data_IF_562905872988
#
_entry.id   IF_562905872988
#
_cell.length_a   1.000
_cell.length_b   1.000
_cell.length_c   1.000
_cell.angle_alpha   90.00
_cell.angle_beta   90.00
_cell.angle_gamma   90.00
#
_symmetry.space_group_name_H-M   'P 1'
#
loop_
_entity.id
_entity.type
_entity.pdbx_description
1 polymer ?
#
# COMPACT_ATOMS: atom_id res chain seq x y z
N UNK A 1 8.21 12.39 -18.36
CA UNK A 1 6.79 12.98 -18.10
C UNK A 1 6.09 11.84 -17.51
N UNK A 2 4.76 12.15 -17.33
CA UNK A 2 4.21 10.84 -16.75
C UNK A 2 3.60 10.03 -17.96
N UNK A 3 3.34 9.05 -17.62
CA UNK A 3 1.94 8.20 -18.42
C UNK A 3 1.00 8.48 -18.29
N UNK A 4 0.10 8.71 -19.29
CA UNK A 4 -1.32 9.13 -19.13
C UNK A 4 -2.18 7.99 -18.85
N UNK A 5 -2.89 7.71 -17.97
CA UNK A 5 -4.11 6.57 -17.28
C UNK A 5 -4.36 5.83 -19.05
N UNK A 6 -4.89 6.71 -20.05
CA UNK A 6 -4.77 6.19 -21.34
C UNK A 6 -3.66 5.22 -21.43
N UNK A 7 -2.52 5.80 -21.57
CA UNK A 7 -0.73 4.83 -22.15
C UNK A 7 -1.25 3.47 -21.06
N UNK A 8 -1.38 3.84 -20.19
CA UNK A 8 -1.12 2.84 -18.83
C UNK A 8 -2.24 1.84 -18.95
N UNK A 9 -3.40 1.85 -19.46
CA UNK A 9 -4.67 1.18 -19.25
C UNK A 9 -4.65 0.34 -20.75
N UNK A 10 -3.60 1.08 -22.24
CA UNK A 10 -3.79 -0.03 -23.07
C UNK A 10 -3.21 -1.51 -22.94
N UNK A 11 -2.31 -1.99 -22.27
CA UNK A 11 -2.22 -3.18 -22.21
C UNK A 11 -2.75 -3.91 -21.27
N UNK A 12 -3.74 -3.35 -20.42
CA UNK A 12 -4.91 -4.37 -19.24
C UNK A 12 -5.86 -4.41 -20.42
N UNK A 13 -5.52 -5.74 -21.06
CA UNK A 13 -6.75 -6.57 -21.89
C UNK A 13 -7.01 -7.98 -21.22
N UNK A 14 -7.96 -8.38 -20.99
CA UNK A 14 -8.39 -9.84 -20.87
C UNK A 14 -7.88 -10.98 -20.45
N UNK A 15 -6.35 -10.85 -21.59
CA UNK A 15 -5.37 -12.09 -21.28
C UNK A 15 -4.20 -11.22 -19.98
N UNK A 16 -4.42 -10.28 -19.83
CA UNK A 16 -3.79 -9.55 -18.60
C UNK A 16 -4.40 -10.29 -17.51
N UNK A 17 -5.51 -10.29 -17.21
CA UNK A 17 -6.00 -11.19 -16.13
C UNK A 17 -6.26 -13.05 -16.40
N UNK A 18 -5.49 -13.32 -16.93
CA UNK A 18 -5.08 -15.08 -17.93
C UNK A 18 -6.85 -15.66 -18.09
N UNK A 19 -7.79 -14.80 -18.38
CA UNK A 19 -8.41 -15.16 -19.37
C UNK A 19 -8.68 -16.28 -20.34
N UNK A 20 -8.95 -17.53 -20.03
CA UNK A 20 -8.66 -18.64 -20.78
C UNK A 20 -7.42 -19.16 -20.21
N UNK A 21 -6.72 -18.44 -19.65
CA UNK A 21 -5.27 -19.85 -19.67
C UNK A 21 -5.35 -21.10 -19.40
N UNK A 22 -6.64 -21.45 -18.15
CA UNK A 22 -6.88 -22.31 -17.37
C UNK A 22 -7.27 -23.78 -18.95
N UNK A 23 -8.26 -22.97 -19.61
CA UNK A 23 -9.01 -23.53 -20.37
C UNK A 23 -8.06 -24.20 -21.39
N UNK A 24 -7.16 -23.51 -21.68
CA UNK A 24 -6.77 -23.87 -22.88
C UNK A 24 -5.17 -25.63 -22.73
N UNK A 25 -5.53 -25.95 -21.66
CA UNK A 25 -4.86 -27.01 -21.00
C UNK A 25 -2.90 -27.11 -21.11
N UNK A 26 -2.54 -25.92 -21.40
CA UNK A 26 -1.34 -25.25 -21.47
C UNK A 26 -0.37 -25.46 -20.33
N UNK A 27 -1.38 -24.87 -19.37
CA UNK A 27 -0.89 -24.45 -17.57
C UNK A 27 -0.39 -25.76 -17.02
N UNK A 28 -0.83 -26.65 -16.98
CA UNK A 28 -1.13 -27.95 -16.37
C UNK A 28 0.49 -28.92 -16.70
N UNK A 29 0.65 -29.07 -17.91
CA UNK A 29 1.97 -29.57 -18.43
C UNK A 29 3.32 -28.91 -18.15
N UNK A 30 3.02 -27.45 -18.42
CA UNK A 30 4.30 -27.04 -17.80
C UNK A 30 4.16 -26.37 -16.81
N UNK A 31 3.69 -26.37 -15.38
CA UNK A 31 3.77 -26.32 -14.01
C UNK A 31 3.87 -27.88 -13.55
N UNK A 32 3.69 -28.96 -14.07
CA UNK A 32 4.24 -30.46 -13.59
C UNK A 32 5.78 -30.35 -14.05
N UNK A 33 6.45 -29.70 -15.23
CA UNK A 33 7.46 -29.75 -15.40
C UNK A 33 8.81 -28.81 -14.53
N UNK A 34 7.72 -27.73 -13.83
CA UNK A 34 8.53 -26.92 -12.88
C UNK A 34 8.32 -27.40 -11.65
N UNK A 35 7.55 -28.06 -11.24
CA UNK A 35 7.32 -28.86 -10.17
C UNK A 35 8.19 -29.66 -9.94
N UNK A 36 8.61 -30.87 -10.70
CA UNK A 36 9.45 -31.82 -10.34
C UNK A 36 10.82 -31.23 -10.39
N UNK A 37 11.08 -29.41 -11.15
CA UNK A 37 12.34 -29.04 -10.59
C UNK A 37 12.68 -28.53 -9.43
N UNK A 38 11.50 -27.77 -8.91
CA UNK A 38 11.37 -27.45 -7.76
C UNK A 38 11.69 -27.90 -7.12
N UNK A 39 10.81 -29.51 -6.71
CA UNK A 39 11.28 -30.69 -5.79
C UNK A 39 12.61 -30.81 -6.27
N UNK A 40 13.41 -31.10 -7.22
CA UNK A 40 14.79 -31.47 -7.17
C UNK A 40 15.96 -30.66 -6.62
N UNK A 41 15.28 -29.38 -6.51
CA UNK A 41 16.18 -28.42 -5.91
C UNK A 41 16.04 -28.17 -4.99
N UNK A 42 14.77 -28.32 -4.35
CA UNK A 42 14.47 -28.58 -2.37
C UNK A 42 15.47 -29.69 -2.01
N UNK A 43 14.90 -30.67 -2.64
CA UNK A 43 15.58 -32.01 -2.19
C UNK A 43 17.31 -31.89 -2.27
N UNK A 44 18.03 -31.17 -3.33
CA UNK A 44 19.39 -30.95 -2.97
C UNK A 44 19.76 -30.00 -1.88
N UNK A 45 19.22 -28.57 -1.91
CA UNK A 45 19.24 -27.89 -0.87
C UNK A 45 18.99 -28.22 0.53
N UNK A 46 17.98 -29.33 0.91
CA UNK A 46 18.16 -29.77 1.98
C UNK A 46 19.18 -31.01 2.25
N UNK A 47 19.42 -31.69 1.00
CA UNK A 47 20.69 -32.72 1.02
C UNK A 47 22.00 -32.12 1.73
N UNK A 48 22.10 -31.03 1.38
CA UNK A 48 23.38 -29.61 1.33
C UNK A 48 23.39 -28.44 2.70
N UNK A 49 22.22 -28.83 3.02
CA UNK A 49 21.88 -27.89 4.44
C UNK A 49 21.65 -28.27 5.59
N UNK A 50 20.36 -29.39 5.30
CA UNK A 50 20.00 -29.88 6.30
C UNK A 50 18.98 -29.48 6.81
N UNK A 51 18.11 -30.34 7.71
CA UNK A 51 16.37 -29.50 8.11
C UNK A 51 16.21 -28.26 8.77
N UNK A 52 17.44 -28.05 9.59
CA UNK A 52 17.15 -26.86 10.40
C UNK A 52 17.63 -25.66 9.40
N UNK A 53 18.04 -25.80 8.92
CA UNK A 53 18.28 -24.36 7.64
C UNK A 53 16.67 -24.11 6.86
N UNK A 54 16.71 -25.68 6.05
CA UNK A 54 15.50 -25.60 5.40
C UNK A 54 14.51 -25.14 5.72
N UNK A 55 13.84 -25.63 7.09
CA UNK A 55 12.56 -25.01 8.19
C UNK A 55 13.09 -23.73 8.47
N UNK A 56 14.07 -23.20 8.93
CA UNK A 56 14.12 -21.58 8.83
C UNK A 56 13.82 -21.14 7.78
N UNK A 57 14.15 -21.38 6.76
CA UNK A 57 14.38 -20.60 5.42
C UNK A 57 13.01 -20.45 4.14
N UNK A 58 12.13 -21.99 4.56
CA UNK A 58 11.50 -22.10 3.93
C UNK A 58 9.97 -22.77 4.50
N UNK A 59 10.29 -22.59 5.63
CA UNK A 59 9.23 -23.24 6.62
C UNK A 59 7.87 -22.32 7.73
N UNK A 60 8.72 -21.08 7.61
CA UNK A 60 7.97 -19.89 8.16
C UNK A 60 6.72 -19.45 7.26
N UNK A 61 6.65 -19.06 6.03
CA UNK A 61 5.81 -18.75 4.98
C UNK A 61 4.31 -19.64 4.77
N UNK A 62 3.93 -20.09 5.70
CA UNK A 62 3.12 -21.26 5.70
C UNK A 62 2.06 -20.65 7.03
N UNK A 63 2.27 -20.17 7.64
CA UNK A 63 1.86 -19.42 9.05
C UNK A 63 0.93 -17.90 9.15
N UNK A 64 2.10 -16.97 8.03
CA UNK A 64 1.53 -15.45 7.75
C UNK A 64 0.22 -15.49 7.06
N UNK A 65 -1.07 -14.78 7.74
CA UNK A 65 -1.92 -14.45 7.26
C UNK A 65 -1.74 -13.97 6.21
N UNK A 66 -1.75 -13.92 5.12
CA UNK A 66 -1.44 -12.96 3.82
C UNK A 66 -2.69 -12.18 3.82
N UNK A 67 -3.72 -11.48 4.49
CA UNK A 67 -4.49 -11.38 4.87
C UNK A 67 -4.66 -10.01 6.03
N UNK A 68 -3.58 -10.22 6.49
CA UNK A 68 -3.30 -9.29 7.92
C UNK A 68 -2.42 -7.97 7.28
N UNK A 69 -3.13 -6.86 7.45
CA UNK A 69 -2.97 -5.75 7.45
C UNK A 69 -2.43 -5.16 8.83
N UNK A 70 -1.01 -5.26 8.29
CA UNK A 70 -0.62 -4.73 9.50
C UNK A 70 -0.70 -3.00 9.32
N UNK A 71 -0.89 -2.34 10.47
CA UNK A 71 -1.39 -0.97 10.58
C UNK A 71 0.39 -0.55 10.44
N UNK A 72 1.08 -0.32 9.78
CA UNK A 72 1.53 0.35 9.18
C UNK A 72 1.62 1.61 8.98
N UNK A 73 0.90 2.81 9.92
CA UNK A 73 0.49 3.72 9.31
C UNK A 73 1.81 4.83 9.68
N UNK A 74 2.65 5.10 9.18
CA UNK A 74 3.90 5.64 8.95
C UNK A 74 3.06 6.76 7.82
N UNK A 75 2.00 7.24 8.29
CA UNK A 75 1.40 8.59 8.53
C UNK A 75 0.99 8.62 9.97
N UNK A 76 2.05 10.09 9.59
CA UNK A 76 2.32 10.91 11.06
C UNK A 76 0.98 11.09 11.99
N UNK A 77 0.76 11.06 13.08
CA UNK A 77 -0.42 10.74 13.68
C UNK A 77 -1.41 11.73 13.78
N UNK A 78 -1.93 12.25 12.79
CA UNK A 78 -2.75 13.42 12.30
C UNK A 78 -3.63 13.25 13.50
N UNK A 79 -3.58 14.32 13.98
CA UNK A 79 -4.61 14.49 15.18
C UNK A 79 -6.21 14.36 14.98
N UNK A 80 -7.00 13.31 14.48
CA UNK A 80 -8.02 13.16 14.15
C UNK A 80 -8.95 12.34 14.99
N UNK A 81 -10.27 13.55 14.86
CA UNK A 81 -11.24 13.23 15.89
C UNK A 81 -12.37 12.13 15.53
N UNK A 82 -12.32 10.95 15.83
CA UNK A 82 -13.37 10.04 15.56
C UNK A 82 -14.93 10.26 15.92
N UNK A 83 -15.29 10.53 15.55
CA UNK A 83 -17.37 10.39 15.77
C UNK A 83 -17.73 9.09 15.05
N UNK A 84 -18.85 8.35 15.92
CA UNK A 84 -19.53 7.01 15.38
C UNK A 84 -21.07 7.76 14.95
N UNK A 85 -21.29 7.53 13.54
CA UNK A 85 -22.70 7.52 13.42
C UNK A 85 -23.33 6.27 12.77
N UNK A 86 -24.06 6.56 13.78
CA UNK A 86 -25.23 5.46 12.90
C UNK A 86 -26.08 5.89 11.81
N UNK A 87 -26.04 5.19 10.57
CA UNK A 87 -26.50 5.29 9.03
C UNK A 87 -27.74 5.01 9.51
N UNK A 88 -28.97 5.37 8.63
CA UNK A 88 -30.49 4.82 8.85
C UNK A 88 -30.53 3.33 8.36
N UNK A 89 -29.35 2.57 8.05
CA UNK A 89 -29.43 0.90 7.98
C UNK A 89 -28.65 0.35 9.23
N UNK A 90 -28.65 1.49 10.33
CA UNK A 90 -28.48 0.51 11.70
C UNK A 90 -26.97 0.37 11.18
N UNK A 91 -26.34 -0.08 10.41
CA UNK A 91 -25.25 0.24 10.43
C UNK A 91 -23.84 1.57 11.07
N UNK A 92 -23.26 1.29 12.32
CA UNK A 92 -21.69 1.97 12.92
C UNK A 92 -20.96 2.29 11.48
N UNK A 93 -21.01 3.78 11.52
CA UNK A 93 -19.45 4.31 10.49
C UNK A 93 -18.82 4.96 11.39
N UNK A 94 -17.40 4.89 11.07
CA UNK A 94 -16.36 5.29 12.18
C UNK A 94 -16.16 6.63 10.80
N UNK A 95 -16.07 7.84 11.62
CA UNK A 95 -16.04 8.64 10.60
C UNK A 95 -14.61 9.38 11.47
N UNK A 96 -13.08 9.82 10.71
CA UNK A 96 -11.95 10.30 11.54
C UNK A 96 -12.43 11.84 10.95
N UNK A 97 -12.62 13.04 11.21
CA UNK A 97 -12.13 13.91 11.23
C UNK A 97 -11.03 14.58 11.57
N UNK A 98 -10.39 15.48 10.18
CA UNK A 98 -8.99 16.18 10.46
C UNK A 98 -8.94 17.37 10.42
N UNK A 99 -8.60 17.55 11.31
CA UNK A 99 -8.50 19.05 11.77
C UNK A 99 -8.07 19.98 10.59
N UNK A 100 -8.53 20.82 10.37
CA UNK A 100 -8.53 21.55 8.98
C UNK A 100 -9.20 23.05 9.48
N UNK A 101 -7.79 24.10 9.46
CA UNK A 101 -8.26 25.66 9.96
C UNK A 101 -9.23 25.84 9.29
N UNK A 102 -10.54 26.83 10.45
CA UNK A 102 -11.12 27.36 9.46
C UNK A 102 -10.46 28.56 8.81
N UNK A 103 -11.54 29.54 7.80
CA UNK A 103 -11.34 30.25 7.01
C UNK A 103 -10.40 31.68 7.87
N UNK A 104 -10.92 31.76 9.17
CA UNK A 104 -10.95 32.74 9.88
C UNK A 104 -9.21 32.59 10.59
N UNK A 105 -9.10 31.45 10.58
CA UNK A 105 -7.86 31.25 11.46
C UNK A 105 -6.64 31.35 10.34
N UNK A 106 -7.02 31.16 8.90
CA UNK A 106 -6.13 31.15 7.68
C UNK A 106 -6.34 32.67 7.40
N UNK A 107 -7.30 33.32 7.28
CA UNK A 107 -6.95 34.94 7.05
C UNK A 107 -6.20 35.91 8.10
N UNK A 108 -6.19 35.31 9.38
CA UNK A 108 -4.96 36.13 10.59
C UNK A 108 -4.20 35.79 10.42
N UNK A 109 -3.64 34.04 10.20
CA UNK A 109 -2.29 33.54 9.99
C UNK A 109 -1.77 34.70 8.22
N UNK A 110 -2.69 35.17 7.46
CA UNK A 110 -2.15 35.62 6.44
C UNK A 110 -1.94 37.37 6.65
N UNK A 111 -2.73 37.43 7.23
CA UNK A 111 -2.31 39.13 7.83
C UNK A 111 -1.05 38.96 8.33
N UNK A 112 -0.90 38.18 9.47
CA UNK A 112 0.43 38.53 10.86
C UNK A 112 1.54 37.77 9.62
N UNK A 113 1.51 37.14 8.51
CA UNK A 113 2.63 36.91 7.46
C UNK A 113 3.11 37.79 7.24
N UNK A 114 2.39 38.88 6.63
CA UNK A 114 2.06 39.75 5.48
C UNK A 114 2.88 41.05 6.29
N UNK A 115 2.47 40.93 7.57
CA UNK A 115 3.13 42.12 8.66
C UNK A 115 4.34 42.16 9.10
N UNK A 116 4.96 40.79 8.89
CA UNK A 116 6.51 40.21 9.39
C UNK A 116 7.02 40.54 8.04
N UNK A 117 6.36 40.25 6.90
CA UNK A 117 7.42 40.07 5.68
C UNK A 117 7.38 41.78 5.64
N UNK A 118 6.66 43.01 6.04
CA UNK A 118 6.61 44.30 5.60
C UNK A 118 7.54 44.87 6.86
N UNK A 119 7.63 44.15 8.09
CA UNK A 119 8.85 44.52 9.27
C UNK A 119 9.74 44.10 8.73
N UNK A 120 10.24 42.85 8.17
CA UNK A 120 11.52 42.46 7.61
C UNK A 120 11.71 43.36 6.40
N UNK A 121 10.68 43.54 5.61
CA UNK A 121 10.91 44.35 4.37
C UNK A 121 11.51 46.31 4.97
N UNK A 122 11.38 46.51 5.58
CA UNK A 122 11.79 48.07 6.07
C UNK A 122 12.51 47.94 7.20
N UNK A 123 13.11 47.14 7.98
CA UNK A 123 14.17 46.86 9.23
C UNK A 123 15.14 46.22 8.68
N UNK A 124 15.31 45.17 7.23
CA UNK A 124 16.13 45.00 6.50
C UNK A 124 16.73 46.05 5.87
N UNK A 125 16.74 47.26 5.84
CA UNK A 125 16.74 48.38 4.98
C UNK A 125 17.71 49.56 5.70
N UNK A 126 18.53 48.80 7.28
CA UNK A 126 19.30 49.59 7.76
C UNK A 126 20.63 48.90 7.76
#
# INVERSE_FOLDING_TARGET
MRKTRAELMKNVDADYYGYLDDDDGLLIPLEKEEEKKAIAQAEKYFAEHGAERFQKEFGDDLDEDIYKIQDDSDGEDIDTKESIVVGEDGKQMTIKHVLVPSQKDIEEMIIERKKQELIEKYLSSE
#
